data_IF_561034745360
#
_entry.id   IF_561034745360
#
_cell.length_a   1.000
_cell.length_b   1.000
_cell.length_c   1.000
_cell.angle_alpha   90.00
_cell.angle_beta   90.00
_cell.angle_gamma   90.00
#
_symmetry.space_group_name_H-M   'P 1'
#
loop_
_entity.id
_entity.type
_entity.pdbx_description
1 polymer ?
#
# COMPACT_ATOMS: atom_id res chain seq x y z
N UNK A 1 11.95 -13.71 -7.18
CA UNK A 1 11.01 -13.28 -6.39
C UNK A 1 10.16 -12.35 -7.24
N UNK A 2 8.66 -12.33 -6.99
CA UNK A 2 7.85 -10.67 -8.25
C UNK A 2 6.67 -10.58 -7.33
N UNK A 3 6.07 -9.53 -8.41
CA UNK A 3 5.15 -9.34 -7.98
C UNK A 3 3.82 -9.18 -9.10
N UNK A 4 2.59 -10.02 -8.55
CA UNK A 4 1.26 -10.37 -9.79
C UNK A 4 0.49 -8.87 -9.39
N UNK A 5 0.29 -8.97 -10.92
CA UNK A 5 -0.28 -7.77 -11.76
C UNK A 5 -1.91 -8.59 -11.31
N UNK A 6 -3.10 -8.36 -10.39
CA UNK A 6 -4.28 -8.57 -10.63
C UNK A 6 -5.57 -8.35 -10.94
N UNK A 7 -6.72 -8.42 -11.65
CA UNK A 7 -7.84 -7.34 -11.79
C UNK A 7 -8.12 -7.23 -10.54
N UNK A 8 -8.61 -6.31 -9.46
CA UNK A 8 -9.54 -5.82 -8.99
C UNK A 8 -10.77 -6.73 -8.62
N UNK A 9 -11.41 -6.33 -10.17
CA UNK A 9 -12.49 -6.78 -10.43
C UNK A 9 -13.02 -8.63 -10.70
N UNK A 10 -11.67 -8.95 -11.02
CA UNK A 10 -11.94 -10.17 -11.29
C UNK A 10 -11.55 -11.13 -9.71
N UNK A 11 -10.86 -10.38 -9.10
CA UNK A 11 -10.09 -10.93 -7.57
C UNK A 11 -11.79 -11.10 -6.95
N UNK A 12 -12.51 -9.69 -6.80
CA UNK A 12 -13.74 -9.82 -5.97
C UNK A 12 -14.60 -10.92 -6.50
N UNK A 13 -14.89 -10.53 -7.86
CA UNK A 13 -15.78 -11.98 -7.82
C UNK A 13 -15.62 -13.83 -7.59
N UNK A 14 -14.21 -13.79 -7.97
CA UNK A 14 -13.42 -14.99 -7.31
C UNK A 14 -14.22 -15.15 -6.20
N UNK A 15 -13.55 -14.03 -4.63
CA UNK A 15 -14.06 -14.20 -3.68
C UNK A 15 -15.50 -14.61 -3.13
N UNK A 16 -16.19 -13.55 -3.66
CA UNK A 16 -17.73 -13.41 -3.40
C UNK A 16 -18.16 -14.84 -3.81
N UNK A 17 -17.97 -15.47 -5.17
CA UNK A 17 -18.25 -16.94 -5.98
C UNK A 17 -17.70 -17.70 -4.48
N UNK A 18 -16.42 -18.09 -4.17
CA UNK A 18 -16.01 -19.18 -3.12
C UNK A 18 -16.69 -18.38 -1.97
N UNK A 19 -16.66 -17.53 -1.43
CA UNK A 19 -17.87 -17.18 -0.21
C UNK A 19 -19.30 -18.17 -0.28
N UNK A 20 -19.85 -17.28 -1.44
CA UNK A 20 -20.95 -18.00 -1.73
C UNK A 20 -21.35 -19.71 -1.42
N UNK A 21 -20.24 -19.98 -2.61
CA UNK A 21 -19.54 -22.13 -2.34
C UNK A 21 -19.57 -22.50 -0.61
N UNK A 22 -19.41 -21.38 0.03
CA UNK A 22 -19.37 -22.27 1.42
C UNK A 22 -20.58 -21.79 2.53
N UNK A 23 -21.88 -20.95 1.54
CA UNK A 23 -22.85 -20.34 2.44
C UNK A 23 -22.91 -19.08 2.71
N UNK A 24 -21.90 -18.49 2.56
CA UNK A 24 -21.96 -16.94 2.86
C UNK A 24 -23.49 -16.33 1.76
N UNK A 25 -24.39 -15.69 2.95
CA UNK A 25 -24.71 -14.69 2.28
C UNK A 25 -24.62 -13.68 1.51
N UNK A 26 -24.95 -13.21 0.09
CA UNK A 26 -24.51 -11.48 -0.20
C UNK A 26 -25.46 -10.81 -0.43
N UNK A 27 -25.63 -9.65 0.61
CA UNK A 27 -26.93 -8.68 0.62
C UNK A 27 -26.62 -7.23 -0.37
N UNK A 28 -26.50 -7.64 -1.95
CA UNK A 28 -26.10 -6.35 -2.37
C UNK A 28 -27.34 -5.62 -2.55
N UNK A 29 -27.23 -4.04 -3.11
CA UNK A 29 -27.78 -2.69 -2.47
C UNK A 29 -28.36 -2.43 -1.32
N UNK A 30 -27.66 -2.79 -0.17
CA UNK A 30 -27.69 -2.52 0.90
C UNK A 30 -27.06 -1.65 1.71
N UNK A 31 -26.60 -0.21 1.06
CA UNK A 31 -25.70 0.59 1.49
C UNK A 31 -26.14 1.22 3.14
N UNK A 32 -25.44 0.97 4.25
CA UNK A 32 -25.47 1.27 5.42
C UNK A 32 -24.89 2.75 5.47
N UNK A 33 -26.39 2.92 6.30
CA UNK A 33 -26.76 4.59 6.25
C UNK A 33 -27.16 4.80 7.47
N UNK A 34 -27.00 4.39 8.38
CA UNK A 34 -26.95 4.21 10.02
C UNK A 34 -26.57 3.12 10.51
N UNK A 35 -25.99 3.57 12.10
CA UNK A 35 -25.79 2.41 13.13
C UNK A 35 -25.70 2.60 14.20
N UNK A 36 -26.58 1.86 15.17
CA UNK A 36 -26.85 2.19 16.39
C UNK A 36 -25.67 1.24 17.33
N UNK A 37 -24.94 1.74 18.04
CA UNK A 37 -23.56 0.64 18.21
C UNK A 37 -23.99 -0.17 19.71
N UNK A 38 -24.75 0.75 20.62
CA UNK A 38 -25.00 0.64 21.69
C UNK A 38 -26.95 -0.15 21.55
N UNK A 39 -27.70 -0.42 21.08
CA UNK A 39 -29.07 -1.43 20.54
C UNK A 39 -28.48 -2.51 19.36
N UNK A 40 -27.14 -2.53 18.78
CA UNK A 40 -26.69 -3.27 17.78
C UNK A 40 -27.27 -3.30 16.70
N UNK A 41 -27.44 -2.28 15.88
CA UNK A 41 -28.81 -2.38 15.02
C UNK A 41 -27.60 -1.22 13.30
N UNK A 42 -28.53 -1.98 12.46
CA UNK A 42 -27.51 -1.72 11.56
C UNK A 42 -28.83 -1.13 10.21
N UNK A 43 -28.48 -0.09 9.72
CA UNK A 43 -30.28 1.22 8.94
C UNK A 43 -29.20 1.17 7.80
N UNK A 44 -30.58 0.34 6.57
CA UNK A 44 -29.76 0.32 5.08
C UNK A 44 -30.42 1.28 4.56
N UNK A 45 -30.36 2.19 3.75
CA UNK A 45 -30.56 2.91 2.58
C UNK A 45 -31.78 2.49 2.12
N UNK A 46 -32.17 1.33 1.56
CA UNK A 46 -33.33 0.69 1.46
C UNK A 46 -34.72 0.26 2.27
N UNK A 47 -34.24 0.82 3.36
CA UNK A 47 -34.97 0.88 4.28
C UNK A 47 -35.12 -0.35 5.55
N UNK A 48 -34.66 -1.19 5.01
CA UNK A 48 -34.00 -2.55 5.60
C UNK A 48 -33.17 -2.57 7.09
N UNK A 49 -33.40 -3.08 8.23
CA UNK A 49 -32.77 -3.27 9.27
C UNK A 49 -32.47 -4.14 9.73
N UNK A 50 -31.10 -4.85 10.62
CA UNK A 50 -30.68 -6.00 10.85
C UNK A 50 -30.15 -5.73 12.27
N UNK A 51 -30.11 -7.07 13.36
CA UNK A 51 -29.47 -6.68 14.32
C UNK A 51 -28.56 -7.41 14.14
N UNK A 52 -27.06 -7.18 15.11
CA UNK A 52 -25.79 -7.95 14.53
C UNK A 52 -25.48 -8.60 16.17
N UNK A 53 -24.68 -9.40 16.02
CA UNK A 53 -23.85 -10.03 17.70
C UNK A 53 -22.15 -9.40 17.47
N UNK A 54 -21.59 -9.84 16.22
CA UNK A 54 -20.43 -9.37 15.66
C UNK A 54 -20.01 -8.86 14.82
N UNK A 55 -19.93 -7.46 14.02
CA UNK A 55 -19.77 -6.67 13.05
C UNK A 55 -18.51 -6.25 12.73
N UNK A 56 -18.46 -6.71 11.24
CA UNK A 56 -16.48 -6.77 11.00
C UNK A 56 -16.47 -5.50 9.80
N UNK A 57 -16.43 -4.55 10.39
CA UNK A 57 -16.38 -3.42 9.57
C UNK A 57 -15.37 -3.48 8.48
N UNK A 58 -15.64 -3.54 7.04
CA UNK A 58 -14.56 -3.79 5.94
C UNK A 58 -15.39 -2.61 4.73
N UNK A 59 -16.11 -1.15 5.29
CA UNK A 59 -16.83 -0.32 4.54
C UNK A 59 -15.85 0.58 4.06
N UNK A 60 -14.34 0.14 3.43
CA UNK A 60 -13.35 0.79 3.23
C UNK A 60 -13.07 2.29 3.44
N UNK A 61 -12.53 3.06 2.80
CA UNK A 61 -11.54 4.63 3.48
C UNK A 61 -12.70 5.55 3.95
N UNK A 62 -14.14 4.90 3.64
CA UNK A 62 -15.40 6.13 4.26
C UNK A 62 -16.08 5.80 4.80
N UNK A 63 -15.45 4.44 6.06
CA UNK A 63 -16.32 3.60 7.39
C UNK A 63 -17.07 4.50 7.68
N UNK A 64 -18.51 4.23 7.52
CA UNK A 64 -19.43 4.64 8.69
C UNK A 64 -19.27 4.09 9.71
N UNK A 65 -19.21 2.75 10.17
CA UNK A 65 -18.89 2.37 11.38
C UNK A 65 -17.37 3.00 12.24
N UNK A 66 -16.31 3.50 11.29
CA UNK A 66 -15.55 4.31 11.77
C UNK A 66 -15.71 5.39 12.69
N UNK A 67 -16.37 6.40 11.76
CA UNK A 67 -17.54 7.84 12.08
C UNK A 67 -18.29 7.62 13.21
N UNK A 68 -19.11 6.38 13.26
CA UNK A 68 -20.12 6.03 14.35
C UNK A 68 -19.23 6.19 15.79
N UNK A 69 -18.45 5.09 15.95
CA UNK A 69 -17.61 4.76 16.75
C UNK A 69 -16.71 5.89 17.62
N UNK A 70 -15.81 7.15 16.25
CA UNK A 70 -15.41 8.27 16.82
C UNK A 70 -16.94 9.17 17.61
N UNK A 71 -17.60 9.45 16.80
CA UNK A 71 -19.02 10.31 17.22
C UNK A 71 -19.33 9.97 18.70
N UNK A 72 -19.33 8.43 18.83
CA UNK A 72 -19.98 7.65 20.22
C UNK A 72 -18.74 8.11 21.15
N UNK A 73 -17.48 7.94 21.29
CA UNK A 73 -16.45 8.24 21.94
C UNK A 73 -15.36 8.58 21.24
N UNK A 74 -15.20 9.85 21.31
CA UNK A 74 -13.95 10.68 20.21
C UNK A 74 -12.72 11.14 20.76
N UNK A 75 -12.57 10.47 22.52
CA UNK A 75 -11.21 10.41 23.20
C UNK A 75 -10.45 9.24 23.01
N UNK A 76 -12.31 7.98 22.90
CA UNK A 76 -11.38 6.50 23.09
C UNK A 76 -10.77 6.20 21.59
N UNK A 77 -11.56 6.66 20.42
CA UNK A 77 -11.70 6.76 19.14
C UNK A 77 -11.19 7.64 18.35
N UNK A 78 -10.23 8.25 18.01
CA UNK A 78 -9.24 9.19 17.54
C UNK A 78 -9.05 8.44 15.99
N UNK A 79 -9.84 9.77 15.08
CA UNK A 79 -9.38 9.38 13.45
C UNK A 79 -8.34 10.44 13.44
N UNK A 80 -7.46 10.23 12.27
CA UNK A 80 -6.65 11.14 11.92
C UNK A 80 -6.74 10.71 10.57
N UNK A 81 -7.03 12.36 9.81
CA UNK A 81 -7.31 11.46 8.17
C UNK A 81 -5.37 12.93 7.70
N UNK A 82 -4.70 12.22 6.93
CA UNK A 82 -3.38 12.88 6.43
C UNK A 82 -3.55 12.80 5.17
N UNK A 83 -4.09 13.86 4.48
CA UNK A 83 -3.97 14.01 2.93
C UNK A 83 -2.92 14.77 2.15
N UNK A 84 -1.93 14.27 1.28
CA UNK A 84 -0.87 14.52 0.77
C UNK A 84 -1.06 15.76 -0.25
N UNK A 85 -0.15 16.55 -0.62
CA UNK A 85 0.07 17.82 -1.21
C UNK A 85 -0.64 17.08 -3.05
N UNK A 86 -0.32 15.55 -3.77
CA UNK A 86 -0.83 15.34 -4.83
C UNK A 86 -1.96 14.79 -4.44
N UNK A 87 -2.84 14.75 -5.80
CA UNK A 87 -3.80 13.19 -6.26
C UNK A 87 -3.44 12.77 -7.42
N UNK A 88 -4.51 12.00 -7.99
CA UNK A 88 -3.61 10.67 -8.83
C UNK A 88 -5.13 11.00 -9.72
N UNK A 89 -4.99 10.40 -11.08
CA UNK A 89 -5.78 9.86 -12.15
C UNK A 89 -5.56 8.93 -12.98
N UNK A 90 -6.30 8.35 -13.32
CA UNK A 90 -6.40 6.95 -14.06
C UNK A 90 -6.21 7.47 -15.51
N UNK A 91 -5.37 7.12 -16.64
CA UNK A 91 -5.30 6.67 -18.03
C UNK A 91 -5.12 4.71 -18.40
N UNK A 92 -5.89 5.07 -19.53
CA UNK A 92 -5.67 3.66 -20.55
C UNK A 92 -4.81 3.40 -22.01
N UNK A 93 -4.12 2.72 -21.68
CA UNK A 93 -3.76 2.20 -23.00
C UNK A 93 -3.76 0.67 -23.70
N UNK A 94 -4.27 1.22 -24.71
CA UNK A 94 -4.89 -0.77 -25.15
C UNK A 94 -4.28 -1.21 -25.85
N UNK A 95 -4.41 -2.65 -25.68
CA UNK A 95 -3.52 -3.65 -26.51
C UNK A 95 -3.61 -3.12 -27.97
N UNK A 96 -1.95 -3.27 -28.65
CA UNK A 96 -2.06 -3.11 -30.00
C UNK A 96 -2.63 -3.99 -30.64
N UNK A 97 -3.04 -3.46 -32.20
CA UNK A 97 -3.93 -3.92 -33.55
C UNK A 97 -3.73 -5.15 -33.50
N UNK A 98 -2.66 -5.93 -33.35
CA UNK A 98 -2.19 -7.14 -33.72
C UNK A 98 -2.77 -8.24 -31.80
N UNK A 99 -3.12 -7.41 -31.28
CA UNK A 99 -3.30 -8.14 -29.96
C UNK A 99 -2.05 -8.11 -28.99
N UNK A 100 -1.13 -7.71 -29.57
CA UNK A 100 0.34 -7.65 -28.49
C UNK A 100 0.25 -6.42 -27.75
N UNK A 101 0.74 -6.43 -26.33
CA UNK A 101 1.20 -5.30 -25.20
C UNK A 101 1.81 -4.18 -25.95
N UNK A 102 1.36 -2.77 -25.55
CA UNK A 102 1.97 -1.53 -25.97
C UNK A 102 3.52 -1.08 -24.88
N UNK A 103 3.68 -1.98 -24.20
CA UNK A 103 4.79 -2.10 -23.38
C UNK A 103 5.28 -3.15 -23.02
N UNK A 104 6.80 -3.41 -22.12
CA UNK A 104 6.75 -4.80 -21.36
C UNK A 104 6.16 -5.29 -20.51
N UNK A 105 5.17 -6.19 -20.58
CA UNK A 105 3.91 -6.81 -20.01
C UNK A 105 4.42 -7.14 -18.63
N UNK A 106 6.05 -7.64 -18.30
CA UNK A 106 6.68 -8.16 -16.82
C UNK A 106 6.95 -7.09 -16.12
N UNK A 107 6.70 -5.85 -16.29
CA UNK A 107 7.63 -5.10 -15.95
C UNK A 107 6.90 -3.85 -15.30
N UNK A 108 6.44 -3.17 -13.63
CA UNK A 108 6.11 -2.23 -13.36
C UNK A 108 7.00 -1.04 -14.11
N UNK A 109 6.68 -0.06 -14.75
CA UNK A 109 7.03 1.06 -15.60
C UNK A 109 6.68 2.47 -14.95
N UNK A 110 7.82 3.14 -14.51
CA UNK A 110 7.91 4.86 -13.62
C UNK A 110 8.25 5.37 -14.55
N UNK A 111 7.53 6.67 -14.85
CA UNK A 111 8.09 8.01 -15.67
C UNK A 111 7.99 9.29 -14.06
N UNK A 112 9.10 9.11 -13.53
CA UNK A 112 9.80 10.03 -12.33
C UNK A 112 9.91 11.61 -13.09
N UNK A 113 9.18 12.69 -12.16
CA UNK A 113 9.39 14.35 -12.62
C UNK A 113 9.47 14.39 -11.34
N UNK A 114 10.29 14.32 -10.54
CA UNK A 114 9.83 14.59 -8.77
C UNK A 114 8.82 15.12 -8.51
N UNK A 115 8.19 16.27 -8.42
CA UNK A 115 7.04 16.63 -7.87
C UNK A 115 5.59 16.05 -8.78
N UNK A 116 5.66 15.41 -9.43
CA UNK A 116 4.71 14.18 -10.38
C UNK A 116 5.58 12.75 -10.87
N UNK A 117 4.91 11.79 -10.91
CA UNK A 117 4.92 10.56 -12.25
C UNK A 117 3.91 9.90 -12.40
N UNK A 118 3.93 9.27 -13.86
CA UNK A 118 3.02 8.18 -14.47
C UNK A 118 3.90 6.72 -13.64
N UNK A 119 2.76 5.87 -13.88
CA UNK A 119 3.25 4.74 -13.50
C UNK A 119 2.37 4.05 -14.74
N UNK A 120 2.76 3.10 -15.00
CA UNK A 120 1.94 1.66 -15.51
C UNK A 120 2.15 0.51 -14.86
N UNK A 121 1.00 -0.24 -15.26
CA UNK A 121 0.88 -1.47 -15.09
C UNK A 121 0.35 -2.45 -15.82
N UNK A 122 0.18 -3.77 -15.88
CA UNK A 122 -0.12 -4.64 -16.72
C UNK A 122 -1.63 -4.69 -16.68
N UNK A 123 -2.51 -5.09 -17.47
CA UNK A 123 -3.54 -5.66 -17.17
C UNK A 123 -3.45 -7.46 -18.12
N UNK A 124 -4.56 -8.58 -17.91
CA UNK A 124 -4.33 -9.63 -18.24
C UNK A 124 -4.51 -9.74 -19.62
N UNK A 125 -5.36 -8.82 -20.73
CA UNK A 125 -5.92 -8.96 -22.10
C UNK A 125 -5.06 -7.80 -22.92
N UNK A 126 -3.43 -7.03 -22.04
CA UNK A 126 -2.14 -6.93 -22.32
C UNK A 126 -2.55 -5.45 -22.89
N UNK A 127 -3.85 -4.68 -22.90
CA UNK A 127 -3.77 -3.37 -21.91
C UNK A 127 -3.07 -2.56 -20.86
N UNK A 128 -2.68 -1.86 -20.37
CA UNK A 128 -2.55 -1.36 -19.19
C UNK A 128 -3.06 -0.04 -18.85
N UNK A 129 -3.55 -0.20 -17.39
CA UNK A 129 -3.90 0.82 -16.85
C UNK A 129 -2.61 1.80 -16.38
N UNK A 130 -2.89 3.11 -16.31
CA UNK A 130 -1.48 4.15 -15.84
C UNK A 130 -2.27 5.07 -15.17
N UNK A 131 -1.58 5.49 -14.09
CA UNK A 131 -1.75 6.13 -12.68
C UNK A 131 -0.83 7.59 -13.54
N UNK A 132 -1.42 8.87 -13.33
CA UNK A 132 -0.50 9.89 -12.90
C UNK A 132 -1.22 10.41 -11.45
N UNK A 133 0.31 10.74 -11.02
CA UNK A 133 0.15 11.64 -9.91
C UNK A 133 0.34 12.80 -10.40
N UNK A 134 -0.05 13.78 -9.42
CA UNK A 134 0.02 15.24 -9.79
C UNK A 134 -0.25 16.09 -8.21
N UNK A 135 0.71 16.94 -8.43
CA UNK A 135 0.24 18.16 -7.11
C UNK A 135 -0.88 18.62 -7.34
N UNK A 136 -1.95 18.70 -6.12
CA UNK A 136 -3.24 19.29 -6.30
C UNK A 136 -3.04 20.77 -6.88
N UNK A 137 -2.51 21.61 -6.28
CA UNK A 137 -1.78 23.21 -6.20
C UNK A 137 -0.77 23.31 -6.63
N UNK A 138 -0.70 24.51 -6.52
CA UNK A 138 0.75 25.51 -5.87
C UNK A 138 2.26 24.73 -7.33
N UNK A 139 2.22 24.08 -8.00
CA UNK A 139 2.53 23.75 -9.19
C UNK A 139 2.23 24.26 -10.41
N UNK A 140 3.50 24.44 -11.62
CA UNK A 140 3.01 24.67 -13.05
C UNK A 140 2.30 23.44 -13.46
N UNK A 141 2.32 21.93 -13.08
CA UNK A 141 1.53 20.99 -13.92
C UNK A 141 0.98 20.38 -12.57
N UNK A 142 0.11 20.67 -12.09
CA UNK A 142 -1.01 20.80 -11.05
C UNK A 142 -2.22 20.82 -11.36
N UNK A 143 -3.03 19.21 -10.46
CA UNK A 143 -4.92 19.62 -11.16
C UNK A 143 -5.55 20.60 -11.31
N UNK A 144 -5.16 21.61 -10.51
CA UNK A 144 -5.99 23.53 -10.73
C UNK A 144 -5.22 23.93 -11.67
N UNK A 145 -4.39 23.96 -12.16
CA UNK A 145 -3.60 24.15 -13.81
C UNK A 145 -4.37 23.70 -15.02
N UNK A 146 -4.11 22.08 -14.80
CA UNK A 146 -4.45 21.67 -16.15
C UNK A 146 -6.33 21.41 -16.65
N UNK A 147 -6.70 22.39 -17.14
CA UNK A 147 -8.34 22.36 -16.96
C UNK A 147 -8.52 22.38 -18.42
N UNK A 148 -7.70 22.29 -19.69
CA UNK A 148 -8.02 22.46 -21.04
C UNK A 148 -7.15 21.37 -21.91
N UNK A 149 -7.35 21.21 -22.99
CA UNK A 149 -7.02 19.76 -24.18
C UNK A 149 -5.94 20.43 -23.97
N UNK A 150 -5.66 21.78 -24.43
CA UNK A 150 -4.18 22.11 -24.98
C UNK A 150 -2.98 22.34 -23.81
N UNK A 151 -3.57 22.35 -22.11
CA UNK A 151 -2.83 22.05 -20.94
C UNK A 151 -2.65 20.81 -21.04
N UNK A 152 -3.19 19.95 -21.28
CA UNK A 152 -3.24 18.23 -20.93
C UNK A 152 -2.33 18.03 -21.96
N UNK A 153 -2.46 18.49 -23.35
CA UNK A 153 -1.39 18.38 -24.45
C UNK A 153 -0.03 18.29 -23.88
N UNK A 154 0.28 19.68 -23.33
CA UNK A 154 1.70 20.37 -23.34
C UNK A 154 2.04 19.45 -22.12
N UNK A 155 1.30 19.50 -20.75
CA UNK A 155 1.83 18.61 -19.90
C UNK A 155 2.61 16.98 -20.21
N UNK A 156 1.92 16.94 -21.16
CA UNK A 156 2.32 15.30 -21.94
C UNK A 156 3.55 15.10 -22.98
N UNK A 157 3.38 16.22 -24.10
CA UNK A 157 4.46 16.74 -24.42
C UNK A 157 5.89 17.04 -24.17
N UNK A 158 5.98 18.21 -22.96
CA UNK A 158 6.91 18.27 -22.20
C UNK A 158 7.53 17.38 -21.24
N UNK A 159 6.47 16.79 -20.24
CA UNK A 159 7.02 15.94 -19.32
C UNK A 159 7.03 14.40 -19.54
N UNK A 160 6.36 13.97 -20.64
CA UNK A 160 5.80 12.34 -20.76
C UNK A 160 5.84 11.92 -22.37
N UNK A 161 7.02 13.02 -23.01
CA UNK A 161 6.51 13.07 -24.61
C UNK A 161 6.52 11.51 -25.11
N UNK A 162 7.44 10.00 -24.78
CA UNK A 162 7.68 8.89 -25.36
C UNK A 162 5.87 8.28 -25.05
N UNK A 163 5.24 8.73 -24.38
CA UNK A 163 3.96 8.16 -23.88
C UNK A 163 2.60 8.85 -24.51
N UNK A 164 2.95 9.95 -25.29
CA UNK A 164 2.11 10.53 -26.31
C UNK A 164 1.03 9.53 -27.33
N UNK A 165 2.08 8.81 -27.76
CA UNK A 165 1.97 7.81 -28.66
C UNK A 165 1.02 6.49 -28.39
N UNK A 166 0.92 6.35 -26.79
CA UNK A 166 0.63 4.80 -26.44
C UNK A 166 -0.99 5.39 -26.10
N UNK A 167 -1.40 6.64 -25.41
CA UNK A 167 -2.19 7.00 -24.87
C UNK A 167 -3.72 7.68 -25.96
N UNK A 168 -4.52 6.65 -26.38
CA UNK A 168 -5.38 7.39 -26.80
C UNK A 168 -6.52 7.89 -26.13
N UNK A 169 -6.98 8.97 -26.99
CA UNK A 169 -8.20 10.16 -26.25
C UNK A 169 -7.26 11.02 -25.10
N UNK A 170 -6.09 10.76 -24.68
CA UNK A 170 -5.39 11.46 -23.87
C UNK A 170 -5.77 12.56 -23.16
N UNK A 171 -6.32 13.80 -23.76
CA UNK A 171 -6.84 14.93 -23.41
C UNK A 171 -8.60 14.70 -22.60
N UNK A 172 -9.02 14.22 -23.27
CA UNK A 172 -10.51 13.52 -23.24
C UNK A 172 -10.35 12.52 -21.71
N UNK A 173 -9.49 11.14 -21.75
CA UNK A 173 -9.25 10.86 -20.59
C UNK A 173 -8.67 11.52 -19.21
N UNK A 174 -8.33 12.44 -19.70
CA UNK A 174 -7.61 13.48 -18.47
C UNK A 174 -8.57 14.09 -17.91
N UNK A 175 -9.70 14.70 -18.68
CA UNK A 175 -10.58 15.81 -18.31
C UNK A 175 -11.78 15.73 -17.69
N UNK A 176 -12.22 13.87 -18.21
CA UNK A 176 -13.41 13.37 -18.00
C UNK A 176 -13.03 12.29 -16.57
N UNK A 177 -11.76 11.31 -16.80
CA UNK A 177 -11.72 10.46 -15.63
C UNK A 177 -11.46 11.14 -14.43
N UNK A 178 -12.52 10.65 -13.42
CA UNK A 178 -12.34 11.18 -11.95
C UNK A 178 -10.94 11.53 -11.69
N UNK A 179 -10.78 12.25 -10.23
CA UNK A 179 -9.45 12.82 -9.53
C UNK A 179 -9.84 12.48 -8.50
N UNK A 180 -8.70 11.66 -8.08
CA UNK A 180 -8.54 10.41 -6.66
C UNK A 180 -7.99 11.33 -6.14
N UNK A 181 -8.39 11.44 -4.36
CA UNK A 181 -7.40 11.95 -3.30
C UNK A 181 -6.76 10.95 -2.52
N UNK A 182 -5.51 11.34 -2.38
CA UNK A 182 -4.49 10.62 -1.68
C UNK A 182 -4.73 11.24 -0.18
N UNK A 183 -4.87 10.29 0.93
CA UNK A 183 -4.63 10.08 2.04
C UNK A 183 -4.49 8.91 3.12
N UNK A 184 -4.20 8.98 4.07
CA UNK A 184 -3.74 8.09 5.14
C UNK A 184 -4.77 8.32 5.96
N UNK A 185 -5.73 7.15 6.77
CA UNK A 185 -6.68 7.57 7.63
C UNK A 185 -5.84 6.57 8.65
N UNK A 186 -5.59 7.03 9.82
CA UNK A 186 -5.02 6.41 11.09
C UNK A 186 -6.20 6.72 12.01
N UNK A 187 -6.62 5.19 12.98
CA UNK A 187 -7.44 5.02 13.90
C UNK A 187 -6.83 4.28 15.20
N UNK A 188 -7.51 5.18 16.29
CA UNK A 188 -6.42 4.59 17.63
C UNK A 188 -6.83 3.68 18.54
N UNK A 189 -7.86 2.89 18.04
CA UNK A 189 -8.46 1.69 18.63
C UNK A 189 -9.57 1.09 17.25
N UNK A 190 -9.51 -0.10 16.79
CA UNK A 190 -9.97 -0.91 15.89
C UNK A 190 -10.82 -1.86 16.36
N UNK A 191 -11.55 -1.38 17.38
CA UNK A 191 -12.50 -2.64 17.94
C UNK A 191 -13.46 -1.80 19.20
N UNK A 192 -14.98 -2.13 19.07
CA UNK A 192 -15.75 -2.09 19.96
C UNK A 192 -16.34 -3.50 20.88
N UNK A 193 -15.52 -3.49 21.70
CA UNK A 193 -16.09 -4.37 23.10
C UNK A 193 -15.96 -5.88 22.54
N UNK A 194 -16.83 -6.91 22.56
CA UNK A 194 -16.69 -7.90 21.72
C UNK A 194 -17.37 -7.84 20.26
N UNK A 195 -17.97 -6.58 19.71
CA UNK A 195 -19.01 -6.79 18.76
C UNK A 195 -18.58 -5.62 17.68
N UNK A 196 -17.19 -4.95 17.55
CA UNK A 196 -17.10 -4.55 16.72
C UNK A 196 -15.79 -4.84 15.75
N UNK A 197 -14.97 -5.00 14.84
CA UNK A 197 -14.03 -5.25 14.50
C UNK A 197 -13.75 -4.55 13.36
N UNK A 198 -12.92 -3.71 12.86
CA UNK A 198 -12.13 -2.29 11.77
C UNK A 198 -11.34 -3.43 11.20
N UNK A 199 -10.98 -3.57 9.62
CA UNK A 199 -10.14 -3.87 8.99
C UNK A 199 -9.88 -3.60 7.41
N UNK A 200 -8.30 -3.27 7.50
CA UNK A 200 -8.51 -2.96 6.24
C UNK A 200 -8.36 -1.66 6.15
N UNK A 201 -9.01 -0.98 4.86
CA UNK A 201 -9.29 0.71 4.47
C UNK A 201 -10.11 1.08 5.60
N UNK A 202 -11.25 0.52 6.29
CA UNK A 202 -11.59 1.09 7.34
C UNK A 202 -11.22 1.56 8.30
N UNK A 203 -10.15 0.90 8.62
CA UNK A 203 -9.18 1.17 10.18
C UNK A 203 -8.03 1.87 9.51
N UNK A 204 -7.56 1.87 8.08
CA UNK A 204 -6.02 1.95 8.09
C UNK A 204 -5.88 2.46 6.68
N UNK A 205 -6.68 2.91 5.55
CA UNK A 205 -6.45 3.36 4.55
C UNK A 205 -4.82 4.20 4.23
N UNK A 206 -3.86 3.51 3.07
CA UNK A 206 -2.65 4.22 3.00
C UNK A 206 -2.65 4.34 1.56
N UNK A 207 -1.80 4.75 1.97
CA UNK A 207 -1.48 6.14 0.07
C UNK A 207 -0.64 4.91 -0.76
N UNK A 208 -0.99 4.86 -1.89
CA UNK A 208 -0.75 3.62 -2.91
C UNK A 208 0.63 2.95 -3.27
N UNK A 209 1.80 3.99 -2.88
CA UNK A 209 3.15 3.67 -3.11
C UNK A 209 4.22 2.84 -2.66
N UNK A 210 3.49 1.70 -2.29
CA UNK A 210 3.88 0.46 -1.75
C UNK A 210 3.24 -0.38 -2.16
N UNK A 211 1.84 -0.61 -2.95
CA UNK A 211 1.45 -1.30 -2.63
C UNK A 211 0.92 -2.53 -2.50
N UNK A 212 0.52 -2.14 -0.97
CA UNK A 212 0.74 -2.57 0.01
C UNK A 212 -0.98 -2.97 0.91
N UNK A 213 -1.63 -1.38 0.17
CA UNK A 213 -3.15 -1.57 1.16
C UNK A 213 -3.47 -3.13 0.82
N UNK A 214 -4.39 -3.31 -0.05
CA UNK A 214 -4.34 -4.95 -0.36
C UNK A 214 -3.98 -5.88 0.47
N UNK A 215 -3.01 -5.91 0.33
CA UNK A 215 -1.94 -6.96 1.24
C UNK A 215 -1.92 -7.16 2.71
N UNK A 216 -1.43 -5.99 3.21
CA UNK A 216 -2.37 -5.41 4.55
C UNK A 216 -3.69 -5.67 5.39
N UNK A 217 -4.55 -5.77 4.26
CA UNK A 217 -5.75 -5.83 4.34
C UNK A 217 -6.00 -7.23 4.49
N UNK A 218 -5.66 -8.21 4.09
CA UNK A 218 -5.80 -9.64 4.10
C UNK A 218 -4.74 -10.27 5.27
N UNK A 219 -3.72 -9.51 5.03
CA UNK A 219 -2.35 -10.02 6.71
C UNK A 219 -4.04 -9.68 7.66
N UNK A 220 -4.49 -8.59 7.63
CA UNK A 220 -5.75 -8.14 9.20
C UNK A 220 -6.28 -9.43 9.26
N UNK A 221 -7.06 -10.03 8.40
CA UNK A 221 -7.92 -11.03 8.76
C UNK A 221 -7.23 -12.70 9.13
N UNK A 222 -6.15 -12.63 8.21
CA UNK A 222 -5.06 -13.83 8.65
C UNK A 222 -4.94 -13.52 10.14
N UNK A 223 -4.00 -12.54 10.86
CA UNK A 223 -3.91 -12.43 11.88
C UNK A 223 -5.19 -12.32 12.85
N UNK A 224 -6.47 -11.33 12.30
CA UNK A 224 -7.74 -11.90 13.34
C UNK A 224 -7.62 -13.38 13.81
N UNK A 225 -7.71 -14.22 12.37
CA UNK A 225 -8.16 -15.24 12.47
C UNK A 225 -7.10 -16.33 13.50
N UNK A 226 -6.16 -16.07 13.38
CA UNK A 226 -5.27 -16.97 14.41
C UNK A 226 -4.92 -16.22 15.76
N UNK A 227 -5.25 -15.23 15.79
CA UNK A 227 -5.62 -14.30 17.48
C UNK A 227 -7.00 -14.99 18.41
N UNK A 228 -8.28 -15.41 17.16
CA UNK A 228 -9.47 -15.91 17.34
C UNK A 228 -9.34 -17.33 18.20
N UNK A 229 -8.50 -18.13 16.99
CA UNK A 229 -8.23 -19.53 17.66
C UNK A 229 -7.80 -19.85 18.73
N UNK A 230 -6.30 -18.87 18.67
CA UNK A 230 -5.37 -19.08 19.91
C UNK A 230 -6.60 -18.79 21.23
N UNK A 231 -7.20 -17.87 21.50
CA UNK A 231 -8.19 -17.78 22.59
C UNK A 231 -9.37 -18.40 22.25
N UNK A 232 -9.67 -19.83 21.45
CA UNK A 232 -10.90 -20.43 21.45
C UNK A 232 -12.27 -19.78 21.46
N UNK A 233 -11.92 -18.75 20.06
CA UNK A 233 -12.90 -17.83 19.68
C UNK A 233 -13.91 -16.60 21.12
N UNK A 234 -13.03 -16.28 21.63
CA UNK A 234 -13.25 -15.45 22.87
C UNK A 234 -12.77 -14.03 21.84
N UNK A 235 -14.49 -13.45 21.96
CA UNK A 235 -14.13 -12.37 20.92
C UNK A 235 -13.82 -11.13 21.82
N UNK A 236 -14.35 -10.88 22.97
CA UNK A 236 -13.67 -9.53 23.44
C UNK A 236 -12.21 -9.24 24.13
N UNK A 237 -11.08 -10.41 24.26
CA UNK A 237 -10.36 -10.66 24.06
C UNK A 237 -9.50 -10.66 22.65
N UNK A 238 -9.96 -11.20 21.80
CA UNK A 238 -9.56 -11.35 20.69
C UNK A 238 -9.46 -10.25 20.04
N UNK A 239 -10.53 -9.44 19.89
CA UNK A 239 -10.58 -8.07 19.01
C UNK A 239 -9.53 -6.94 19.71
N UNK A 240 -9.45 -6.92 21.07
CA UNK A 240 -8.45 -6.31 21.59
C UNK A 240 -7.25 -6.22 21.27
N UNK A 241 -6.71 -7.91 21.12
CA UNK A 241 -5.26 -8.32 20.66
C UNK A 241 -5.18 -7.91 19.76
N UNK A 242 -6.15 -8.03 18.68
CA UNK A 242 -5.90 -7.91 17.33
C UNK A 242 -5.52 -6.45 16.83
N UNK A 243 -6.84 -5.21 17.79
CA UNK A 243 -6.39 -4.12 17.49
C UNK A 243 -4.71 -3.06 17.75
N UNK A 244 -4.32 -3.76 18.93
CA UNK A 244 -2.99 -3.78 19.54
C UNK A 244 -2.17 -3.68 18.70
N UNK A 245 -1.85 -5.11 18.37
CA UNK A 245 -1.09 -5.93 17.40
C UNK A 245 -0.94 -5.07 15.88
N UNK A 246 -2.37 -4.74 15.76
CA UNK A 246 -2.44 -4.45 14.08
C UNK A 246 -2.23 -3.32 13.89
N UNK A 247 -2.86 -2.24 14.89
CA UNK A 247 -2.48 -0.43 14.76
C UNK A 247 -0.44 -0.19 14.62
N UNK A 248 0.12 -1.02 15.09
CA UNK A 248 1.51 -1.03 15.16
C UNK A 248 1.92 -1.17 13.55
N UNK A 249 1.34 -1.84 13.15
CA UNK A 249 1.68 -2.68 11.82
C UNK A 249 1.26 -2.03 10.53
N UNK A 250 0.13 -1.50 10.73
CA UNK A 250 -0.76 -0.64 9.52
C UNK A 250 -0.03 0.55 9.70
N UNK A 251 0.86 1.42 10.65
CA UNK A 251 0.95 2.41 11.28
C UNK A 251 2.32 2.60 10.43
N UNK A 252 2.93 1.44 10.77
CA UNK A 252 4.19 1.62 10.11
C UNK A 252 4.48 1.54 8.49
N UNK A 253 3.58 0.22 7.85
CA UNK A 253 3.26 0.24 6.34
C UNK A 253 3.24 1.69 5.60
N UNK A 254 2.06 2.50 6.69
CA UNK A 254 1.43 3.44 6.30
C UNK A 254 2.86 4.59 6.36
N UNK A 255 3.63 4.98 7.07
CA UNK A 255 4.91 5.84 7.01
C UNK A 255 5.50 5.38 5.92
N UNK A 256 5.94 4.08 5.72
CA UNK A 256 6.97 3.49 4.60
C UNK A 256 6.60 3.68 3.47
N UNK A 257 5.46 3.63 3.17
CA UNK A 257 4.24 4.14 1.95
C UNK A 257 4.66 5.47 1.38
N UNK A 258 4.47 6.25 2.65
CA UNK A 258 4.70 7.81 2.37
C UNK A 258 6.18 7.96 2.40
N UNK A 259 7.00 7.13 2.98
CA UNK A 259 8.70 7.13 2.23
C UNK A 259 9.24 6.99 0.89
N UNK A 260 8.07 5.61 0.39
CA UNK A 260 8.42 5.13 -0.81
C UNK A 260 8.08 6.07 -1.78
N UNK A 261 7.36 7.38 -1.57
CA UNK A 261 6.77 8.73 -2.51
C UNK A 261 7.93 8.98 -2.47
N UNK A 262 8.49 9.69 -1.55
CA UNK A 262 9.40 10.80 -1.44
C UNK A 262 11.00 10.12 -2.07
N UNK A 263 10.92 8.84 -1.90
CA UNK A 263 11.91 7.95 -2.61
C UNK A 263 11.52 7.71 -4.08
N UNK A 264 10.63 7.55 -5.06
CA UNK A 264 10.33 7.24 -6.21
C UNK A 264 10.28 8.63 -6.86
N UNK A 265 9.85 9.70 -6.12
CA UNK A 265 9.45 11.33 -6.78
C UNK A 265 10.74 11.52 -6.97
N UNK A 266 11.82 12.10 -5.86
CA UNK A 266 12.73 12.86 -5.66
C UNK A 266 14.39 12.19 -5.69
N UNK A 267 14.35 11.00 -4.74
CA UNK A 267 16.39 10.24 -4.60
C UNK A 267 16.41 9.51 -5.76
N UNK A 268 15.98 9.33 -7.05
CA UNK A 268 15.92 8.15 -8.28
C UNK A 268 17.58 8.77 -8.61
N UNK A 269 17.50 10.66 -8.41
CA UNK A 269 18.54 11.31 -9.28
C UNK A 269 19.82 11.38 -8.46
N UNK A 270 20.02 11.47 -6.83
CA UNK A 270 20.48 11.66 -5.92
C UNK A 270 21.71 9.93 -5.97
N UNK A 271 23.22 10.88 -6.55
CA UNK A 271 24.13 9.50 -6.80
C UNK A 271 24.03 9.47 -5.38
N UNK A 272 24.27 9.73 -4.06
CA UNK A 272 24.24 8.93 -2.59
C UNK A 272 23.51 7.41 -2.25
N UNK A 273 22.18 7.52 -2.60
CA UNK A 273 21.10 7.08 -2.92
C UNK A 273 21.46 6.01 -4.17
N UNK A 274 21.75 6.17 -5.34
CA UNK A 274 22.12 5.20 -6.37
C UNK A 274 22.79 4.21 -5.57
N UNK A 275 24.03 4.66 -4.92
CA UNK A 275 25.33 4.31 -4.29
C UNK A 275 24.81 3.30 -3.58
N UNK A 276 24.18 3.78 -2.07
CA UNK A 276 23.25 2.99 -1.48
C UNK A 276 22.84 1.77 -2.10
N UNK A 277 21.92 2.29 -2.96
CA UNK A 277 20.85 0.68 -3.83
C UNK A 277 22.14 0.21 -4.23
N UNK A 278 23.44 0.32 -5.08
CA UNK A 278 24.26 -0.66 -5.72
C UNK A 278 24.40 -1.59 -4.47
N UNK A 279 24.74 -0.66 -3.52
CA UNK A 279 25.87 -1.80 -2.31
C UNK A 279 24.95 -2.08 -1.17
N UNK A 280 23.50 -2.09 -1.82
CA UNK A 280 22.25 -3.01 -0.96
C UNK A 280 22.32 -4.59 -1.80
N UNK A 281 22.21 -4.11 -3.24
CA UNK A 281 22.38 -5.04 -4.58
C UNK A 281 23.79 -6.17 -3.83
N UNK A 282 24.29 -5.76 -4.02
CA UNK A 282 25.69 -6.56 -3.63
C UNK A 282 25.76 -7.53 -2.29
N UNK A 283 24.96 -6.81 -1.06
CA UNK A 283 24.74 -7.10 0.18
C UNK A 283 23.59 -8.56 0.04
N UNK A 284 22.77 -8.53 -0.81
CA UNK A 284 21.66 -9.68 -1.13
C UNK A 284 22.52 -10.51 -1.59
N UNK A 285 22.98 -10.04 -2.94
CA UNK A 285 23.28 -11.19 -3.41
C UNK A 285 24.29 -12.28 -3.00
N UNK A 286 25.62 -11.33 -2.16
CA UNK A 286 26.55 -12.21 -2.24
C UNK A 286 26.33 -12.69 -0.28
N UNK A 287 25.41 -12.39 0.13
CA UNK A 287 24.60 -12.73 2.01
C UNK A 287 23.49 -12.60 1.79
N UNK A 288 23.11 -14.10 0.86
CA UNK A 288 21.27 -13.84 0.63
C UNK A 288 21.23 -14.95 1.97
N UNK A 289 21.35 -15.24 2.71
CA UNK A 289 20.91 -15.94 4.03
C UNK A 289 20.98 -14.52 4.96
N UNK A 290 21.45 -13.37 4.77
CA UNK A 290 22.47 -12.27 6.23
C UNK A 290 21.37 -11.11 6.33
N UNK A 291 21.29 -11.11 4.92
CA UNK A 291 20.98 -9.54 3.96
C UNK A 291 19.50 -9.84 3.07
N UNK A 292 18.73 -9.41 3.76
CA UNK A 292 17.40 -8.73 2.57
C UNK A 292 17.29 -7.25 2.77
N UNK A 293 17.12 -7.07 1.40
CA UNK A 293 16.44 -4.96 1.39
C UNK A 293 15.23 -4.72 2.24
N UNK A 294 15.16 -4.00 3.16
CA UNK A 294 13.70 -3.41 3.42
C UNK A 294 12.53 -4.14 2.54
N UNK A 295 12.38 -3.17 1.30
CA UNK A 295 11.20 -4.07 0.23
C UNK A 295 11.38 -5.85 -0.01
N UNK A 296 12.43 -6.42 0.10
CA UNK A 296 12.31 -7.86 0.43
C UNK A 296 11.80 -8.14 1.35
N UNK A 297 11.71 -7.50 2.10
CA UNK A 297 10.83 -8.27 3.55
C UNK A 297 9.44 -7.83 3.83
N UNK A 298 9.30 -6.72 3.06
CA UNK A 298 8.02 -6.21 2.99
C UNK A 298 6.88 -7.20 2.32
N UNK A 299 8.02 -7.35 0.79
CA UNK A 299 7.14 -7.79 0.09
C UNK A 299 6.86 -9.16 -0.48
N UNK A 300 8.38 -9.94 0.18
CA UNK A 300 8.38 -11.62 0.20
C UNK A 300 8.59 -12.00 1.34
N UNK A 301 7.98 -11.62 2.34
CA UNK A 301 8.23 -12.90 3.54
C UNK A 301 6.55 -12.22 4.37
N UNK A 302 6.67 -12.58 5.62
CA UNK A 302 5.79 -11.90 6.63
C UNK A 302 6.11 -11.58 7.90
N UNK A 303 7.15 -10.91 7.35
CA UNK A 303 8.55 -10.14 8.83
C UNK A 303 7.35 -9.29 9.16
N UNK A 304 6.68 -9.21 10.33
CA UNK A 304 5.43 -7.68 10.62
C UNK A 304 5.96 -6.26 10.24
N UNK A 305 5.64 -5.49 9.53
CA UNK A 305 5.89 -4.00 9.00
C UNK A 305 6.43 -3.01 9.78
N UNK A 306 6.00 -3.44 11.19
CA UNK A 306 6.76 -2.68 12.28
C UNK A 306 8.28 -3.21 12.39
N UNK A 307 8.70 -4.48 12.10
CA UNK A 307 9.94 -5.04 12.19
C UNK A 307 10.72 -4.38 11.11
N UNK A 308 10.07 -4.45 10.20
CA UNK A 308 10.56 -4.13 8.75
C UNK A 308 10.89 -2.72 8.75
N UNK A 309 10.20 -1.60 9.57
CA UNK A 309 10.43 -0.54 9.14
C UNK A 309 11.72 -0.23 10.67
N UNK A 310 11.70 -0.97 11.53
CA UNK A 310 13.35 -0.73 12.40
C UNK A 310 14.15 -1.47 11.76
N UNK A 311 14.34 -2.49 10.84
CA UNK A 311 15.39 -2.90 10.12
C UNK A 311 15.69 -2.34 9.01
N UNK A 312 14.94 -0.64 8.45
CA UNK A 312 15.05 0.19 7.69
C UNK A 312 16.07 0.85 8.14
N UNK A 313 16.14 1.37 9.59
CA UNK A 313 17.03 2.10 10.39
C UNK A 313 17.98 1.31 10.51
N UNK A 314 18.03 0.47 10.60
CA UNK A 314 19.93 -0.35 11.06
C UNK A 314 20.35 -0.27 9.28
N UNK A 315 19.76 -0.98 8.52
CA UNK A 315 20.02 -0.74 6.96
C UNK A 315 20.92 0.23 6.54
N UNK A 316 19.76 1.33 6.69
CA UNK A 316 20.59 2.97 6.10
C UNK A 316 21.74 3.12 6.77
N UNK A 317 21.97 3.05 8.10
CA UNK A 317 23.13 3.14 8.38
C UNK A 317 24.06 2.38 8.66
N UNK A 318 23.69 1.33 7.80
CA UNK A 318 25.16 -0.25 7.57
C UNK A 318 25.35 0.30 6.19
N UNK A 319 24.26 0.86 5.65
CA UNK A 319 24.60 1.51 3.82
C UNK A 319 25.36 2.41 4.11
N UNK A 320 24.68 3.77 4.63
CA UNK A 320 25.74 4.46 5.02
C UNK A 320 26.85 4.86 5.05
N UNK A 321 27.43 3.43 6.65
CA UNK A 321 28.34 3.54 6.73
C UNK A 321 29.60 2.61 5.72
N UNK A 322 29.16 1.42 4.87
CA UNK A 322 29.65 1.47 3.73
C UNK A 322 30.15 2.37 2.24
N UNK A 323 29.11 3.39 2.01
CA UNK A 323 29.10 3.94 0.92
C UNK A 323 30.28 5.03 1.44
N UNK A 324 30.27 5.69 2.83
CA UNK A 324 31.11 6.72 3.38
C UNK A 324 32.80 5.90 2.71
N UNK A 325 32.89 4.76 3.17
CA UNK A 325 34.06 4.31 3.25
C UNK A 325 34.52 4.12 1.53
N UNK A 326 33.63 3.07 0.56
CA UNK A 326 33.29 2.66 -0.79
C UNK A 326 32.61 3.85 -1.56
N UNK A 327 33.01 4.91 -2.22
CA UNK A 327 32.51 5.80 -3.34
C UNK A 327 32.36 5.05 -4.30
N UNK A 328 32.55 3.96 -4.56
CA UNK A 328 32.65 3.08 -6.05
C UNK A 328 32.28 1.50 -5.73
N UNK A 329 30.98 1.02 -6.55
CA UNK A 329 30.43 -0.41 -5.99
C UNK A 329 31.73 -1.30 -6.18
N UNK A 330 32.26 -1.08 -7.07
CA UNK A 330 34.01 -2.29 -7.64
C UNK A 330 34.58 -2.29 -6.90
N UNK A 331 34.56 -1.47 -5.47
CA UNK A 331 35.54 -1.06 -4.51
C UNK A 331 35.34 -1.85 -3.21
N UNK A 332 34.45 -2.28 -3.06
CA UNK A 332 33.50 -3.01 -1.88
C UNK A 332 34.43 -4.14 -1.69
N UNK A 333 34.79 -4.21 -0.40
CA UNK A 333 35.37 -5.16 0.35
C UNK A 333 34.13 -6.06 0.95
N UNK A 334 34.06 -7.44 0.77
CA UNK A 334 33.23 -8.06 1.61
C UNK A 334 33.42 -8.63 2.60
N UNK A 335 34.62 -8.64 3.30
CA UNK A 335 35.80 -8.67 4.72
C UNK A 335 34.79 -7.31 5.36
N UNK A 336 34.80 -6.52 5.00
CA UNK A 336 34.53 -5.27 5.68
C UNK A 336 33.05 -5.06 5.79
N UNK A 337 32.17 -5.59 4.66
CA UNK A 337 30.82 -5.51 5.18
C UNK A 337 30.12 -6.41 5.61
N UNK A 338 30.60 -7.82 5.76
CA UNK A 338 30.40 -8.69 6.64
C UNK A 338 30.34 -8.17 8.47
N UNK A 339 31.76 -7.73 8.54
CA UNK A 339 31.87 -6.93 9.92
C UNK A 339 30.82 -6.23 10.05
N UNK A 340 30.65 -5.31 9.34
CA UNK A 340 30.00 -3.69 9.81
C UNK A 340 28.52 -4.77 10.10
N UNK A 341 28.08 -5.82 9.09
CA UNK A 341 26.77 -6.45 9.53
C UNK A 341 26.55 -6.98 11.02
N UNK A 342 27.43 -8.02 11.39
CA UNK A 342 27.80 -8.29 12.84
C UNK A 342 28.08 -7.83 14.04
N UNK A 343 27.64 -6.33 13.77
CA UNK A 343 27.89 -5.28 14.79
C UNK A 343 27.08 -4.86 15.26
N UNK A 344 25.56 -4.67 14.47
CA UNK A 344 24.19 -3.99 14.53
C UNK A 344 22.96 -5.40 13.90
N UNK A 345 23.33 -5.06 12.72
CA UNK A 345 22.21 -5.91 11.65
C UNK A 345 22.13 -7.18 12.15
N UNK A 346 22.92 -8.22 12.19
CA UNK A 346 22.82 -9.74 12.71
C UNK A 346 22.44 -9.87 13.86
N UNK A 347 23.17 -9.17 15.09
CA UNK A 347 23.14 -9.51 16.53
C UNK A 347 20.90 -9.17 16.04
N UNK A 348 21.03 -7.56 15.64
CA UNK A 348 19.20 -7.44 15.65
C UNK A 348 18.26 -8.53 15.20
N UNK A 349 19.02 -9.17 14.22
CA UNK A 349 17.71 -10.53 13.67
C UNK A 349 17.63 -11.40 14.56
N UNK A 350 18.70 -12.30 15.40
CA UNK A 350 18.95 -12.68 15.68
C UNK A 350 18.07 -12.55 17.28
N UNK A 351 17.94 -10.95 17.98
CA UNK A 351 17.72 -11.13 18.98
C UNK A 351 15.84 -10.84 18.77
N UNK A 352 15.27 -10.49 17.46
CA UNK A 352 13.99 -10.40 17.26
C UNK A 352 13.51 -12.17 16.12
N UNK A 353 14.41 -13.00 16.30
CA UNK A 353 13.93 -14.37 15.40
C UNK A 353 13.47 -14.32 14.16
N UNK A 354 14.17 -13.12 13.30
CA UNK A 354 13.61 -12.54 12.10
C UNK A 354 14.45 -13.80 10.90
N UNK A 355 13.88 -14.78 10.15
CA UNK A 355 13.84 -15.06 9.21
C UNK A 355 14.05 -14.48 8.39
N UNK A 356 14.86 -14.10 7.31
CA UNK A 356 14.88 -13.38 6.09
C UNK A 356 14.74 -14.84 4.86
N UNK A 357 14.08 -16.20 4.93
CA UNK A 357 14.08 -16.37 4.12
C UNK A 357 12.74 -16.13 3.35
N UNK A 358 11.99 -16.31 1.83
CA UNK A 358 11.30 -16.03 1.28
C UNK A 358 10.12 -16.88 2.00
N UNK A 359 8.83 -16.36 2.02
CA UNK A 359 7.80 -17.16 2.37
C UNK A 359 7.77 -17.99 1.63
N UNK A 360 7.53 -19.76 1.95
CA UNK A 360 7.14 -20.70 0.92
C UNK A 360 5.70 -20.77 1.57
N UNK A 361 4.70 -20.68 0.31
CA UNK A 361 3.32 -21.45 0.51
C UNK A 361 3.05 -22.55 0.49
#
# INVERSE_FOLDING_TARGET
ECNYAVSRIELNKQLIQKCSEIGVEFCFNHDLSDLDITSKNLNFSNGKQYSYTHLFATDGVGSLVRRKLHAADGQRFQENVSFIPSDYKELYVPALSNGEPALEKNNLHIWPRGTHMLMALANTDNSFTLTLYLPRTDHPWSFDSIKTKERVHELFSSEFNDTLSLIPHLESQFLENPQGSLGTVRFSEWHYDDSIALMGDAAHAIVPFFGQGMNCGFEDISQLLEILKSNQWNFETSFKHYSQQRIKNANAIADMALENFVEMSDKVADQNFLLQKKIESVLEKEFPTEYRSRYGMITYTLIPYAQAQEAGKIQNRLLTCIAEKFQRVEDIDLSFCQKQMELEWIPWLKKHGIQLDRYQV
#
